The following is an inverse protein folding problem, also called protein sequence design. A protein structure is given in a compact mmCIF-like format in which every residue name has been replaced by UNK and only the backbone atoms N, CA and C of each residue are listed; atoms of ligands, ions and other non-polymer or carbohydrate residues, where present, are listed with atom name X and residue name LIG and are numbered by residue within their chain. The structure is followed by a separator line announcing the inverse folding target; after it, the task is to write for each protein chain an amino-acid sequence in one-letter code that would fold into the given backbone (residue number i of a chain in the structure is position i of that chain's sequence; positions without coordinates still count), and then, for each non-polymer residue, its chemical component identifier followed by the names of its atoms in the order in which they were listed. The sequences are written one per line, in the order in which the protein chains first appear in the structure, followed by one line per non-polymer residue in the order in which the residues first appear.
data_IF_092932905143
#
_entry.id   IF_092932905143
#
_cell.length_a   1.000
_cell.length_b   1.000
_cell.length_c   1.000
_cell.angle_alpha   90.00
_cell.angle_beta   90.00
_cell.angle_gamma   90.00
#
_symmetry.space_group_name_H-M   'P 1'
#
loop_
_entity.id
_entity.type
_entity.pdbx_description
1 polymer ?
#
# COMPACT_ATOMS: atom_id res chain seq x y z
N UNK A 1 -28.53 87.40 -14.81
CA UNK A 1 -30.53 87.42 -14.88
C UNK A 1 -30.86 86.00 -14.80
N UNK A 2 -32.32 85.91 -13.58
CA UNK A 2 -32.93 84.61 -13.91
C UNK A 2 -33.37 83.94 -14.92
N UNK A 3 -33.23 82.38 -15.51
CA UNK A 3 -34.12 81.40 -16.10
C UNK A 3 -34.18 80.55 -14.92
N UNK A 4 -35.60 80.43 -13.94
CA UNK A 4 -35.97 79.04 -13.47
C UNK A 4 -36.94 78.60 -14.58
N UNK A 5 -37.04 77.12 -14.76
CA UNK A 5 -37.86 76.38 -14.90
C UNK A 5 -38.25 75.15 -14.34
N UNK A 6 -38.90 74.83 -13.15
CA UNK A 6 -40.18 73.64 -13.02
C UNK A 6 -39.71 72.58 -13.38
N UNK A 7 -39.43 71.75 -12.98
CA UNK A 7 -40.39 70.17 -12.42
C UNK A 7 -40.66 69.35 -13.15
N UNK A 8 -40.25 68.06 -12.92
CA UNK A 8 -41.18 66.79 -13.02
C UNK A 8 -40.40 65.83 -12.45
N UNK A 9 -41.53 65.60 -11.17
CA UNK A 9 -41.52 64.46 -10.40
C UNK A 9 -41.54 62.88 -10.83
N UNK A 10 -40.60 62.26 -10.59
CA UNK A 10 -40.56 60.66 -10.86
C UNK A 10 -40.00 59.92 -9.94
N UNK A 11 -40.73 59.28 -8.65
CA UNK A 11 -40.77 58.39 -7.53
C UNK A 11 -40.01 57.55 -8.10
N UNK A 12 -38.75 56.63 -7.59
CA UNK A 12 -38.58 55.35 -7.61
C UNK A 12 -37.81 54.54 -6.36
N UNK A 13 -38.56 53.69 -5.63
CA UNK A 13 -38.76 52.42 -4.99
C UNK A 13 -36.99 51.93 -4.78
N UNK A 14 -37.00 51.99 -3.45
CA UNK A 14 -36.36 50.86 -2.47
C UNK A 14 -35.24 50.36 -2.77
N UNK A 15 -33.91 50.15 -1.76
CA UNK A 15 -33.55 49.55 -1.14
C UNK A 15 -32.65 48.13 -2.54
N UNK A 16 -31.37 48.51 -2.10
CA UNK A 16 -30.56 47.39 -2.39
C UNK A 16 -29.28 48.04 -1.70
N UNK A 17 -29.23 47.13 -0.67
CA UNK A 17 -28.29 47.58 0.57
C UNK A 17 -27.01 46.24 0.02
N UNK A 18 -26.14 47.10 -1.06
CA UNK A 18 -24.69 46.26 -1.72
C UNK A 18 -24.02 45.50 -0.45
N UNK A 19 -24.50 44.50 -0.35
CA UNK A 19 -23.57 43.68 0.38
C UNK A 19 -22.19 43.41 0.47
N UNK A 20 -21.36 43.94 1.14
CA UNK A 20 -20.11 43.52 0.64
C UNK A 20 -19.08 42.16 0.19
N UNK A 21 -18.96 41.63 -0.28
CA UNK A 21 -18.16 40.57 -0.62
C UNK A 21 -16.86 40.01 -0.24
N UNK A 22 -17.16 39.72 1.17
CA UNK A 22 -16.08 39.07 2.56
C UNK A 22 -15.34 38.43 1.46
N UNK A 23 -14.07 38.57 1.04
CA UNK A 23 -13.33 37.34 0.57
C UNK A 23 -12.28 37.23 1.11
N UNK A 24 -13.02 36.30 2.33
CA UNK A 24 -12.23 35.67 3.15
C UNK A 24 -11.48 34.48 2.88
N UNK A 25 -10.31 34.74 2.22
CA UNK A 25 -9.57 33.34 1.75
C UNK A 25 -9.74 32.17 3.18
N UNK A 26 -10.64 31.13 2.91
CA UNK A 26 -10.61 30.04 3.35
C UNK A 26 -9.59 29.50 3.37
N UNK A 27 -8.37 30.07 3.91
CA UNK A 27 -7.09 28.88 4.31
C UNK A 27 -7.69 27.77 5.70
N UNK A 28 -8.39 26.40 5.03
CA UNK A 28 -8.38 25.71 5.77
C UNK A 28 -6.94 25.27 6.11
N UNK A 29 -6.95 25.54 7.59
CA UNK A 29 -5.65 25.67 8.12
C UNK A 29 -6.44 23.82 8.22
N UNK A 30 -5.75 22.84 7.67
CA UNK A 30 -5.69 21.32 8.07
C UNK A 30 -4.73 20.82 9.28
N UNK A 31 -5.25 21.17 10.57
CA UNK A 31 -4.25 20.39 11.32
C UNK A 31 -4.45 19.42 11.09
N UNK A 32 -3.29 19.17 10.92
CA UNK A 32 -2.95 17.45 10.93
C UNK A 32 -3.54 16.60 12.13
N UNK A 33 -5.04 16.40 12.54
CA UNK A 33 -5.25 16.02 13.87
C UNK A 33 -5.10 14.40 13.84
N UNK A 34 -4.46 13.80 14.84
CA UNK A 34 -3.86 12.18 14.59
C UNK A 34 -5.92 11.91 14.65
N UNK A 35 -6.25 11.30 13.33
CA UNK A 35 -7.50 10.79 13.51
C UNK A 35 -7.10 9.28 14.04
N UNK A 36 -8.24 8.90 14.73
CA UNK A 36 -8.53 7.56 15.22
C UNK A 36 -8.34 6.75 14.09
N UNK A 37 -7.74 5.49 13.85
CA UNK A 37 -7.46 4.24 13.03
C UNK A 37 -8.57 3.56 12.85
N UNK A 38 -8.99 3.72 11.10
CA UNK A 38 -10.29 3.44 11.08
C UNK A 38 -9.95 1.78 10.61
N UNK A 39 -10.69 1.11 10.91
CA UNK A 39 -11.14 -0.53 10.95
C UNK A 39 -10.78 -0.74 9.22
N UNK A 40 -10.13 -1.71 8.59
CA UNK A 40 -10.03 -2.42 7.30
C UNK A 40 -11.43 -2.43 6.61
N UNK A 41 -11.49 -1.81 5.72
CA UNK A 41 -12.98 -2.32 4.84
C UNK A 41 -12.91 -3.95 4.50
N UNK A 42 -14.78 -4.35 4.57
CA UNK A 42 -14.69 -5.39 4.62
C UNK A 42 -14.33 -6.00 3.65
N UNK A 43 -13.26 -7.67 3.82
CA UNK A 43 -13.06 -8.25 2.86
C UNK A 43 -11.38 -7.81 2.39
N UNK A 44 -10.98 -6.22 3.21
CA UNK A 44 -9.66 -5.88 2.83
C UNK A 44 -8.90 -7.55 3.08
N UNK A 45 -7.45 -7.24 2.49
CA UNK A 45 -6.27 -8.22 2.88
C UNK A 45 -5.04 -7.45 2.88
N UNK A 46 -3.91 -7.97 3.59
CA UNK A 46 -2.56 -7.12 3.42
C UNK A 46 -2.49 -6.78 2.08
N UNK A 47 -1.93 -5.40 2.22
CA UNK A 47 -1.17 -5.07 0.90
C UNK A 47 -0.26 -5.80 0.25
N UNK A 48 -0.19 -5.76 -1.03
CA UNK A 48 0.52 -6.56 -2.12
C UNK A 48 2.22 -6.68 -1.66
N UNK A 49 2.69 -7.79 -1.85
CA UNK A 49 4.21 -7.35 -1.52
C UNK A 49 5.17 -6.54 -3.09
N UNK A 50 6.00 -5.82 -2.26
CA UNK A 50 6.97 -5.15 -3.25
C UNK A 50 8.12 -5.03 -2.98
N UNK A 51 9.42 -4.62 -3.91
CA UNK A 51 10.70 -5.27 -4.00
C UNK A 51 11.22 -6.70 -3.20
N UNK A 52 10.41 -7.59 -2.94
CA UNK A 52 10.65 -8.99 -2.64
C UNK A 52 10.45 -8.70 -1.66
N UNK A 53 9.41 -7.96 -0.85
CA UNK A 53 9.12 -7.89 0.39
C UNK A 53 7.77 -9.04 0.24
N UNK A 54 7.36 -9.79 1.27
CA UNK A 54 6.47 -10.64 1.08
C UNK A 54 5.63 -10.58 2.62
N UNK A 55 4.31 -10.72 2.78
CA UNK A 55 3.72 -10.69 4.04
C UNK A 55 3.77 -11.75 4.46
N UNK A 56 4.08 -11.66 6.21
CA UNK A 56 4.57 -12.66 7.01
C UNK A 56 3.62 -13.02 7.66
N UNK A 57 2.67 -11.85 8.26
CA UNK A 57 1.90 -12.31 9.19
C UNK A 57 1.44 -10.99 10.02
N UNK A 58 0.74 -11.19 11.03
CA UNK A 58 0.14 -9.81 11.88
C UNK A 58 1.17 -10.50 12.93
N UNK A 59 1.90 -9.49 13.78
CA UNK A 59 2.79 -9.77 14.34
C UNK A 59 2.66 -8.72 15.86
N UNK A 60 2.97 -8.95 17.14
CA UNK A 60 3.11 -8.01 17.88
C UNK A 60 4.47 -7.31 18.17
N UNK A 61 3.58 -5.84 18.69
CA UNK A 61 5.00 -4.89 19.09
C UNK A 61 5.41 -5.27 20.33
N UNK A 62 6.01 -4.46 20.91
CA UNK A 62 7.28 -4.83 21.58
C UNK A 62 7.53 -3.99 23.07
N UNK A 63 7.40 -3.23 22.33
CA UNK A 63 7.86 -1.43 22.96
C UNK A 63 6.41 -1.64 24.82
N UNK A 64 5.73 -2.16 24.92
CA UNK A 64 4.54 -2.50 26.02
C UNK A 64 5.33 -3.79 26.95
N UNK A 65 6.29 -4.75 26.73
CA UNK A 65 6.80 -5.84 27.11
C UNK A 65 8.12 -5.72 28.20
N UNK A 66 7.78 -6.20 29.95
CA UNK A 66 8.67 -5.67 30.51
C UNK A 66 9.99 -6.04 30.12
N UNK A 67 10.08 -7.14 29.64
CA UNK A 67 11.61 -7.78 28.77
C UNK A 67 12.29 -6.90 27.77
N UNK A 68 11.06 -6.16 27.15
CA UNK A 68 12.21 -5.03 25.80
C UNK A 68 12.49 -3.68 26.09
N UNK A 69 12.84 -3.46 27.43
CA UNK A 69 13.26 -2.40 27.53
C UNK A 69 12.48 -1.19 27.08
N UNK A 70 11.25 -1.23 26.22
CA UNK A 70 10.71 0.07 26.11
C UNK A 70 11.22 -0.32 24.10
N UNK A 71 12.00 -1.40 24.02
CA UNK A 71 12.72 -1.13 22.07
C UNK A 71 11.25 -1.82 21.61
N UNK A 72 10.87 -1.25 20.55
CA UNK A 72 10.42 -1.81 19.31
C UNK A 72 10.25 -3.27 18.83
N UNK A 73 9.42 -4.02 18.30
CA UNK A 73 9.47 -5.00 17.47
C UNK A 73 10.70 -4.96 16.47
N UNK A 74 10.32 -3.67 15.92
CA UNK A 74 11.79 -3.16 14.80
C UNK A 74 12.03 -2.20 15.02
N UNK A 75 13.33 -1.73 15.24
CA UNK A 75 13.74 -0.85 15.93
C UNK A 75 15.20 -0.24 14.81
N UNK A 76 15.07 -0.46 13.52
CA UNK A 76 16.07 -0.02 12.53
C UNK A 76 15.58 1.50 12.64
N UNK A 77 14.31 1.77 12.29
CA UNK A 77 14.13 3.13 11.65
C UNK A 77 12.77 3.71 11.52
N UNK A 78 12.02 4.79 11.05
CA UNK A 78 10.80 4.40 10.91
C UNK A 78 10.67 6.24 9.89
N UNK A 79 9.47 5.76 9.28
CA UNK A 79 9.21 7.43 8.75
C UNK A 79 8.24 8.17 9.89
N UNK A 80 7.99 9.57 9.38
CA UNK A 80 6.65 10.12 10.03
C UNK A 80 5.60 9.57 9.78
N UNK A 81 5.06 9.30 11.24
CA UNK A 81 3.36 8.67 10.79
C UNK A 81 2.50 9.73 10.39
N UNK A 82 1.89 9.43 8.92
CA UNK A 82 0.91 10.25 8.44
C UNK A 82 -0.52 9.20 8.28
N UNK A 83 -1.69 9.75 8.20
CA UNK A 83 -2.57 9.61 7.79
C UNK A 83 -3.02 9.31 6.27
N UNK A 84 -1.42 9.34 5.54
CA UNK A 84 -1.81 8.77 3.80
C UNK A 84 -0.78 7.79 3.54
N UNK A 85 -0.44 6.78 5.34
CA UNK A 85 0.48 5.71 5.02
C UNK A 85 0.12 4.37 4.26
N UNK A 86 0.28 4.30 3.59
CA UNK A 86 0.41 2.85 2.47
C UNK A 86 0.84 1.12 2.46
N UNK A 87 0.56 0.38 2.39
CA UNK A 87 1.66 -0.74 2.56
C UNK A 87 2.85 -0.29 1.51
N UNK A 88 2.92 0.13 0.43
CA UNK A 88 3.65 0.63 -0.59
C UNK A 88 4.77 1.89 -0.18
N UNK A 89 4.17 2.34 0.21
CA UNK A 89 5.19 3.68 1.06
C UNK A 89 5.69 3.12 1.76
N UNK A 90 5.34 2.17 2.69
CA UNK A 90 6.30 1.60 3.90
C UNK A 90 7.39 0.56 3.26
N UNK A 91 7.10 0.07 2.15
CA UNK A 91 8.08 -1.05 1.49
C UNK A 91 9.09 -0.31 0.73
N UNK A 92 8.67 0.80 0.33
CA UNK A 92 9.41 1.64 -0.35
C UNK A 92 10.89 2.34 0.45
N UNK A 93 10.05 2.81 1.80
CA UNK A 93 11.05 3.05 2.36
C UNK A 93 12.23 2.21 3.05
N UNK A 94 11.47 1.38 3.78
CA UNK A 94 12.47 -0.15 4.02
C UNK A 94 13.27 -0.79 2.90
N UNK A 95 12.71 -0.55 1.44
CA UNK A 95 13.79 -0.81 0.53
C UNK A 95 15.01 -0.06 0.76
N UNK A 96 14.77 1.43 0.46
CA UNK A 96 15.88 2.65 1.05
C UNK A 96 16.73 2.36 1.70
N UNK A 97 16.19 1.81 3.09
CA UNK A 97 17.27 1.44 4.00
C UNK A 97 17.63 0.30 4.48
N UNK A 98 17.65 -0.40 2.97
CA UNK A 98 17.85 -2.06 3.01
C UNK A 98 17.72 -3.04 4.67
N UNK A 99 16.67 -2.43 4.94
CA UNK A 99 15.96 -3.61 5.99
C UNK A 99 15.61 -4.40 5.55
N UNK A 100 15.68 -5.98 6.49
CA UNK A 100 15.28 -7.37 5.93
C UNK A 100 13.32 -7.46 6.52
N UNK A 101 12.91 -6.05 7.43
CA UNK A 101 11.72 -6.54 7.89
C UNK A 101 11.04 -5.38 7.79
N UNK A 102 9.68 -4.83 7.15
CA UNK A 102 9.16 -3.91 7.60
C UNK A 102 7.85 -4.23 8.54
N UNK A 103 7.24 -3.20 9.02
CA UNK A 103 6.09 -3.55 9.83
C UNK A 103 5.62 -2.34 9.70
N UNK A 104 4.02 -2.33 9.10
CA UNK A 104 3.02 -1.39 9.19
C UNK A 104 2.09 -1.25 10.84
N UNK A 105 1.97 -0.43 11.27
CA UNK A 105 1.21 0.02 13.09
C UNK A 105 0.33 1.12 12.57
N UNK A 106 -0.90 0.95 12.93
CA UNK A 106 -1.86 2.01 13.92
C UNK A 106 -2.33 2.51 12.11
N UNK A 107 -2.09 1.91 11.12
CA UNK A 107 -2.60 2.26 9.61
C UNK A 107 -1.87 3.15 9.70
N UNK A 108 -0.95 4.13 10.04
CA UNK A 108 -0.14 5.43 9.64
C UNK A 108 1.06 5.27 9.97
N UNK A 109 1.96 4.29 10.93
CA UNK A 109 3.24 3.97 11.00
C UNK A 109 4.25 3.11 10.33
N UNK A 110 5.28 3.28 9.76
CA UNK A 110 5.99 2.68 9.20
C UNK A 110 7.24 2.15 9.96
N UNK A 111 7.40 0.76 10.38
CA UNK A 111 9.08 0.50 11.33
C UNK A 111 9.33 -0.21 10.25
N UNK A 112 11.17 -0.30 10.16
CA UNK A 112 11.65 -1.52 9.65
C UNK A 112 13.02 -1.45 10.44
N UNK A 113 13.56 -2.53 10.23
CA UNK A 113 15.04 -3.03 10.49
C UNK A 113 15.44 -4.54 10.06
N UNK A 114 16.85 -4.32 10.30
CA UNK A 114 17.54 -5.56 9.88
C UNK A 114 17.37 -7.14 10.95
N UNK A 115 16.19 -6.88 12.25
CA UNK A 115 16.08 -8.03 12.73
C UNK A 115 14.60 -7.70 13.42
N UNK A 116 14.09 -9.04 13.74
CA UNK A 116 12.76 -9.28 14.32
C UNK A 116 12.94 -9.01 15.46
N UNK A 117 12.42 -8.27 16.79
CA UNK A 117 13.01 -9.07 17.85
C UNK A 117 12.04 -10.50 18.60
N UNK A 118 13.36 -10.98 19.14
CA UNK A 118 12.90 -12.29 19.79
C UNK A 118 11.35 -12.67 20.38
N UNK A 119 11.32 -11.29 21.04
CA UNK A 119 9.69 -11.43 21.90
C UNK A 119 8.57 -10.70 21.05
N UNK A 120 8.71 -10.87 19.21
CA UNK A 120 7.84 -11.18 18.52
C UNK A 120 7.22 -11.80 18.37
N UNK A 121 5.92 -12.09 18.37
CA UNK A 121 5.46 -13.33 17.82
C UNK A 121 4.37 -13.16 17.03
N UNK A 122 3.80 -14.11 16.11
CA UNK A 122 2.99 -14.12 15.12
C UNK A 122 1.61 -14.03 15.96
N UNK A 123 0.17 -13.51 15.57
CA UNK A 123 -0.22 -13.56 16.08
C UNK A 123 -1.69 -13.73 15.47
N UNK A 124 -2.79 -14.26 15.61
CA UNK A 124 -4.35 -14.15 14.67
C UNK A 124 -4.38 -12.44 13.82
N UNK A 125 -5.08 -12.74 12.65
CA UNK A 125 -5.02 -11.41 11.98
C UNK A 125 -6.37 -10.68 12.38
N UNK A 126 -7.04 -10.99 12.98
CA UNK A 126 -7.73 -9.78 14.03
C UNK A 126 -7.25 -9.04 14.90
N UNK A 127 -6.09 -9.66 14.76
CA UNK A 127 -5.06 -8.58 15.95
C UNK A 127 -4.88 -7.23 14.70
N UNK A 128 -4.73 -7.40 13.51
CA UNK A 128 -4.48 -6.56 12.81
C UNK A 128 -5.68 -6.42 11.60
N UNK A 129 -6.42 -5.19 12.03
CA UNK A 129 -7.60 -5.20 11.21
C UNK A 129 -8.22 -3.84 11.18
N UNK A 130 -6.50 -2.62 11.28
CA UNK A 130 -6.92 -1.58 11.03
C UNK A 130 -6.41 -1.38 9.75
N UNK A 131 -7.21 -0.31 8.83
CA UNK A 131 -7.01 0.02 7.64
C UNK A 131 -6.00 1.29 7.31
N UNK A 132 -5.10 1.07 6.09
CA UNK A 132 -4.12 1.83 5.72
C UNK A 132 -4.58 3.39 6.22
N UNK A 133 -4.05 4.35 6.19
CA UNK A 133 -4.63 5.78 5.81
C UNK A 133 -4.90 6.07 4.94
N UNK A 134 -3.87 5.93 3.84
CA UNK A 134 -3.82 6.23 2.07
C UNK A 134 -4.50 4.45 1.61
N UNK A 135 -4.92 3.92 2.10
CA UNK A 135 -5.70 2.84 1.24
C UNK A 135 -6.66 2.00 2.58
N UNK A 136 -7.96 2.06 2.99
CA UNK A 136 -8.48 1.47 3.84
C UNK A 136 -8.85 0.19 3.26
N UNK A 137 -8.43 0.12 2.20
CA UNK A 137 -8.63 -1.53 1.48
C UNK A 137 -7.61 -2.59 1.79
N UNK A 138 -6.44 -2.21 2.44
CA UNK A 138 -5.43 -2.94 2.77
C UNK A 138 -5.77 -2.52 4.07
N UNK A 139 -4.95 -3.92 4.82
CA UNK A 139 -4.50 -4.04 6.05
C UNK A 139 -3.14 -3.69 6.43
N UNK A 140 -3.74 -2.74 7.33
CA UNK A 140 -2.11 -1.97 7.96
C UNK A 140 -2.10 -2.11 9.34
N UNK A 141 -1.79 -2.96 9.97
CA UNK A 141 -1.49 -3.37 11.56
C UNK A 141 -3.01 -3.17 12.52
N UNK A 142 -2.39 -2.87 13.46
CA UNK A 142 -3.25 -2.73 14.77
C UNK A 142 -3.21 -1.87 15.60
N UNK A 143 -3.51 -1.89 17.26
CA UNK A 143 -2.81 -1.51 18.18
C UNK A 143 -1.85 -2.29 18.53
N UNK A 144 -0.93 -1.95 18.89
CA UNK A 144 0.71 -2.58 18.93
C UNK A 144 0.67 -3.72 18.41
N UNK A 145 0.17 -3.56 17.22
CA UNK A 145 0.28 -5.15 16.05
C UNK A 145 0.74 -4.45 14.66
N UNK A 146 1.58 -5.39 14.19
CA UNK A 146 2.12 -5.24 13.30
C UNK A 146 2.18 -5.85 12.11
N UNK A 147 1.58 -5.45 10.87
CA UNK A 147 1.28 -6.51 9.16
C UNK A 147 2.65 -6.39 8.93
N UNK A 148 3.56 -7.46 9.42
CA UNK A 148 4.48 -7.52 8.90
C UNK A 148 5.39 -8.31 7.47
N UNK A 149 6.37 -7.21 6.69
CA UNK A 149 6.47 -7.88 5.68
C UNK A 149 8.13 -8.59 5.84
N UNK A 150 8.73 -9.23 5.64
CA UNK A 150 9.69 -9.83 5.37
C UNK A 150 10.32 -9.93 3.60
N UNK A 151 11.75 -9.76 3.23
CA UNK A 151 12.28 -10.06 1.96
C UNK A 151 12.60 -11.01 2.09
N UNK A 152 12.22 -11.81 1.26
CA UNK A 152 12.20 -13.31 0.83
C UNK A 152 13.13 -13.25 0.19
N UNK A 153 14.82 -13.68 0.14
CA UNK A 153 15.69 -14.38 -0.98
C UNK A 153 15.49 -14.75 -2.64
N UNK A 154 14.21 -14.62 -2.70
CA UNK A 154 14.29 -15.25 -3.66
C UNK A 154 13.70 -14.31 -4.74
N UNK A 155 14.24 -13.19 -4.74
CA UNK A 155 14.37 -11.99 -5.53
C UNK A 155 15.36 -11.02 -5.77
N UNK A 156 16.61 -11.50 -5.73
CA UNK A 156 17.54 -11.04 -6.63
C UNK A 156 17.10 -11.36 -7.73
N UNK A 157 16.37 -10.34 -9.27
CA UNK A 157 15.83 -10.36 -10.32
C UNK A 157 14.51 -11.59 -9.65
N UNK A 158 13.45 -10.83 -9.93
CA UNK A 158 12.13 -11.90 -10.60
C UNK A 158 11.26 -11.40 -10.09
N UNK A 159 10.03 -10.23 -11.06
CA UNK A 159 9.16 -9.87 -10.76
C UNK A 159 7.73 -11.43 -10.98
N UNK A 160 7.77 -11.55 -9.79
CA UNK A 160 6.64 -12.46 -9.29
C UNK A 160 5.10 -12.23 -9.69
N UNK A 161 4.76 -11.91 -10.96
CA UNK A 161 3.57 -12.29 -11.53
C UNK A 161 2.88 -13.77 -11.13
N UNK A 162 1.57 -13.52 -10.60
CA UNK A 162 0.92 -14.67 -10.74
C UNK A 162 0.49 -14.83 -11.97
N UNK A 163 0.95 -15.99 -12.72
CA UNK A 163 0.00 -16.08 -13.74
C UNK A 163 -0.72 -18.06 -13.90
N UNK A 164 -1.58 -17.64 -13.70
CA UNK A 164 -2.59 -19.15 -13.54
C UNK A 164 -2.17 -19.91 -14.80
N UNK A 165 -1.53 -21.54 -14.26
CA UNK A 165 -1.44 -22.32 -15.08
C UNK A 165 -3.18 -22.91 -15.24
N UNK A 166 -3.88 -22.62 -16.75
CA UNK A 166 -4.95 -22.80 -17.39
C UNK A 166 -4.47 -23.17 -18.78
N UNK A 167 -4.05 -24.33 -19.49
CA UNK A 167 -4.00 -24.43 -20.82
C UNK A 167 -3.97 -25.76 -20.81
N UNK A 168 -5.20 -26.41 -21.24
CA UNK A 168 -5.61 -27.72 -21.77
C UNK A 168 -5.02 -27.61 -23.34
N UNK A 169 -4.12 -28.63 -23.55
CA UNK A 169 -4.47 -28.94 -25.50
C UNK A 169 -3.23 -29.90 -25.58
N UNK A 170 -4.08 -30.60 -26.85
CA UNK A 170 -3.78 -32.39 -26.71
C UNK A 170 -2.62 -32.02 -28.06
N UNK A 171 -1.39 -32.61 -28.22
CA UNK A 171 -0.81 -32.99 -29.22
C UNK A 171 0.01 -34.33 -29.26
N UNK A 172 -1.06 -35.74 -29.30
CA UNK A 172 0.55 -37.11 -29.09
C UNK A 172 -0.33 -37.99 -30.32
N UNK A 173 0.01 -37.91 -30.87
CA UNK A 173 -0.03 -38.76 -32.06
C UNK A 173 0.51 -38.30 -33.40
N UNK A 174 1.43 -39.27 -33.74
CA UNK A 174 2.20 -39.92 -34.91
C UNK A 174 3.57 -40.44 -34.99
N UNK A 175 3.78 -41.65 -34.75
CA UNK A 175 5.67 -42.22 -34.52
C UNK A 175 5.70 -43.61 -34.53
N UNK A 176 4.93 -44.31 -35.10
CA UNK A 176 5.58 -45.61 -35.09
C UNK A 176 4.15 -46.53 -36.56
N UNK A 177 4.89 -45.99 -37.75
CA UNK A 177 5.04 -47.19 -38.61
C UNK A 177 5.90 -48.02 -39.16
N UNK A 178 5.72 -49.03 -39.16
CA UNK A 178 6.78 -50.24 -39.03
C UNK A 178 7.66 -50.71 -40.82
N UNK A 179 8.91 -51.01 -40.83
CA UNK A 179 9.07 -52.07 -42.11
C UNK A 179 9.28 -52.11 -42.96
N UNK A 180 10.20 -52.98 -43.83
CA UNK A 180 10.87 -53.53 -44.81
C UNK A 180 11.17 -52.83 -46.22
N UNK A 181 12.67 -53.18 -46.38
CA UNK A 181 13.01 -53.93 -47.42
C UNK A 181 13.73 -52.98 -48.28
N UNK A 182 14.77 -54.04 -48.55
CA UNK A 182 16.05 -54.78 -49.51
C UNK A 182 16.52 -53.25 -50.44
N UNK A 183 17.83 -53.91 -50.54
CA UNK A 183 18.72 -54.23 -52.14
C UNK A 183 19.88 -52.92 -52.08
N UNK A 184 20.64 -53.39 -51.95
CA UNK A 184 21.80 -53.22 -53.37
C UNK A 184 23.07 -52.16 -52.99
N UNK A 185 24.19 -52.52 -52.50
CA UNK A 185 25.45 -52.25 -53.43
C UNK A 185 25.88 -50.64 -52.96
N UNK A 186 26.97 -50.57 -53.18
CA UNK A 186 28.49 -51.33 -53.38
C UNK A 186 29.71 -50.47 -52.28
N UNK A 187 30.56 -51.87 -51.31
CA UNK A 187 31.91 -51.71 -51.48
C UNK A 187 32.79 -51.10 -52.26
N UNK A 188 33.74 -49.97 -51.80
CA UNK A 188 35.08 -49.75 -52.19
C UNK A 188 35.56 -48.09 -51.49
N UNK A 189 36.71 -47.99 -51.61
CA UNK A 189 37.97 -47.46 -50.79
C UNK A 189 37.51 -46.51 -49.85
N UNK A 190 38.28 -46.16 -48.73
CA UNK A 190 39.09 -46.73 -48.36
C UNK A 190 39.97 -47.65 -47.19
#
# INVERSE_FOLDING_TARGET
MHLSLSALALTFLSLSSFATADITSALATTTAEIADPTPAAAGSAPGAGLFGYEYAGCYNETTGYANAGGVRALNGGSMNSNNSQTTESCLTFCKGNSYQYCGIEYGRECWGGPYLSSLSKKLDESNCSIGCGGNNTEVCGGRLTLSLYNMSKTGSSGSGSKEGAATKDIAGAIGAVLLAGLMGAAFSLF
#
